data_IF_137080061830
#
_entry.id   IF_137080061830
#
_cell.length_a   1.000
_cell.length_b   1.000
_cell.length_c   1.000
_cell.angle_alpha   90.00
_cell.angle_beta   90.00
_cell.angle_gamma   90.00
#
_symmetry.space_group_name_H-M   'P 1'
#
loop_
_entity.id
_entity.type
_entity.pdbx_description
1 polymer ?
#
# COMPACT_ATOMS: atom_id res chain seq x y z
N UNK A 1 8.86 49.44 -58.22
CA UNK A 1 9.38 48.16 -57.77
C UNK A 1 9.81 47.89 -56.06
N UNK A 2 9.35 47.77 -55.00
CA UNK A 2 9.53 47.10 -54.06
C UNK A 2 9.22 45.24 -53.95
N UNK A 3 10.33 44.86 -53.53
CA UNK A 3 10.38 43.94 -53.62
C UNK A 3 9.73 42.76 -52.46
N UNK A 4 8.89 41.78 -53.16
CA UNK A 4 8.34 40.81 -52.21
C UNK A 4 9.06 40.13 -51.62
N UNK A 5 9.05 40.49 -49.83
CA UNK A 5 10.36 39.21 -49.17
C UNK A 5 9.06 37.99 -49.17
N UNK A 6 9.60 37.32 -49.82
CA UNK A 6 9.54 35.49 -49.71
C UNK A 6 9.53 35.14 -47.97
N UNK A 7 7.79 34.39 -47.39
CA UNK A 7 8.48 34.15 -46.44
C UNK A 7 9.63 32.75 -46.75
N UNK A 8 10.61 32.42 -46.31
CA UNK A 8 10.81 31.30 -46.52
C UNK A 8 10.35 30.04 -45.57
N UNK A 9 9.80 29.10 -46.71
CA UNK A 9 8.99 27.68 -45.89
C UNK A 9 9.89 27.29 -44.37
N UNK A 10 10.82 27.67 -43.93
CA UNK A 10 11.45 27.26 -43.27
C UNK A 10 11.10 27.85 -41.42
N UNK A 11 10.29 28.84 -41.79
CA UNK A 11 9.13 29.39 -40.59
C UNK A 11 7.97 28.99 -40.45
N UNK A 12 7.16 28.11 -41.25
CA UNK A 12 6.32 27.52 -41.19
C UNK A 12 6.53 26.02 -40.95
N UNK A 13 7.70 25.93 -40.37
CA UNK A 13 8.06 24.25 -40.12
C UNK A 13 8.40 24.24 -39.06
N UNK A 14 8.73 25.63 -38.13
CA UNK A 14 9.14 25.87 -37.04
C UNK A 14 7.74 25.60 -35.87
N UNK A 15 6.91 26.31 -36.19
CA UNK A 15 5.58 26.67 -35.76
C UNK A 15 5.20 25.60 -35.54
N UNK A 16 4.69 24.09 -36.80
CA UNK A 16 4.27 23.05 -37.00
C UNK A 16 4.78 22.38 -35.47
N UNK A 17 5.94 22.56 -35.34
CA UNK A 17 6.69 21.21 -34.47
C UNK A 17 6.57 21.52 -33.17
N UNK A 18 6.11 23.04 -32.38
CA UNK A 18 5.92 22.93 -31.79
C UNK A 18 4.67 22.93 -30.93
N UNK A 19 3.64 23.31 -32.08
CA UNK A 19 2.38 22.85 -31.45
C UNK A 19 1.83 21.83 -31.75
N UNK A 20 2.61 20.31 -32.23
CA UNK A 20 2.40 19.47 -32.10
C UNK A 20 2.94 18.59 -30.91
N UNK A 21 3.98 19.33 -30.55
CA UNK A 21 4.32 18.59 -29.18
C UNK A 21 3.05 19.15 -28.01
N UNK A 22 2.19 19.91 -28.28
CA UNK A 22 1.05 20.27 -26.88
C UNK A 22 0.04 19.93 -27.05
N UNK A 23 -0.11 19.45 -28.47
CA UNK A 23 -1.58 18.43 -28.93
C UNK A 23 -1.72 17.35 -28.67
N UNK A 24 -1.02 16.73 -28.42
CA UNK A 24 -0.89 14.67 -27.53
C UNK A 24 -1.09 15.23 -26.44
N UNK A 25 -2.45 15.26 -26.01
CA UNK A 25 -3.47 14.68 -24.77
C UNK A 25 -2.90 13.02 -24.86
N UNK A 26 -1.86 12.86 -24.74
CA UNK A 26 -1.52 11.62 -24.54
C UNK A 26 -1.90 11.56 -22.61
N UNK A 27 -2.94 10.84 -22.25
CA UNK A 27 -3.08 11.17 -21.04
C UNK A 27 -1.50 10.66 -20.26
N UNK A 28 -1.61 11.75 -19.39
CA UNK A 28 -0.38 12.26 -18.70
C UNK A 28 -0.84 11.22 -17.50
N UNK A 29 -0.03 9.73 -17.96
CA UNK A 29 -0.65 8.70 -16.50
C UNK A 29 0.99 9.14 -15.75
N UNK A 30 0.22 9.53 -14.26
CA UNK A 30 0.70 9.66 -13.38
C UNK A 30 2.52 8.50 -13.65
N UNK A 31 3.45 8.99 -12.99
CA UNK A 31 4.91 8.72 -13.53
C UNK A 31 4.57 6.85 -12.49
N UNK A 32 4.56 6.17 -13.22
CA UNK A 32 4.10 4.88 -12.78
C UNK A 32 4.94 3.66 -13.80
N UNK A 33 5.05 2.80 -12.89
CA UNK A 33 6.04 1.53 -13.60
C UNK A 33 5.09 0.25 -13.16
N UNK A 34 4.77 -0.62 -14.27
CA UNK A 34 4.55 -1.99 -13.74
C UNK A 34 5.42 -3.31 -14.39
N UNK A 35 6.00 -4.12 -13.84
CA UNK A 35 6.60 -5.17 -14.55
C UNK A 35 6.23 -6.48 -13.80
N UNK A 36 5.47 -7.45 -14.84
CA UNK A 36 4.97 -8.42 -14.39
C UNK A 36 6.25 -9.70 -14.61
N UNK A 37 6.07 -10.78 -13.79
CA UNK A 37 7.04 -11.82 -13.60
C UNK A 37 8.05 -11.26 -13.19
N UNK A 38 9.50 -11.82 -13.00
CA UNK A 38 10.67 -12.01 -12.18
C UNK A 38 11.75 -11.80 -13.39
N UNK A 39 11.49 -10.64 -14.34
CA UNK A 39 12.35 -10.08 -15.52
C UNK A 39 13.45 -9.17 -14.21
N UNK A 40 14.88 -9.26 -14.30
CA UNK A 40 15.83 -8.92 -13.38
C UNK A 40 15.66 -7.18 -13.34
N UNK A 41 15.57 -6.34 -12.28
CA UNK A 41 15.06 -5.31 -12.12
C UNK A 41 16.96 -4.01 -11.97
N UNK A 42 16.87 -3.02 -12.48
CA UNK A 42 17.96 -2.89 -11.93
C UNK A 42 18.32 -1.58 -10.93
N UNK A 43 18.68 -1.85 -9.87
CA UNK A 43 19.32 -0.49 -8.80
C UNK A 43 18.98 0.89 -9.14
N UNK A 44 18.34 1.21 -8.15
CA UNK A 44 18.08 2.90 -8.04
C UNK A 44 19.14 3.10 -7.37
N UNK A 45 19.46 4.33 -7.41
CA UNK A 45 20.62 5.23 -6.20
C UNK A 45 20.24 5.56 -4.86
N UNK A 46 18.56 5.42 -4.88
CA UNK A 46 18.26 5.68 -3.75
C UNK A 46 18.02 4.64 -2.55
N UNK A 47 18.00 2.90 -3.63
CA UNK A 47 18.35 1.62 -2.45
C UNK A 47 19.40 1.78 -1.39
N UNK A 48 19.15 1.12 -0.46
CA UNK A 48 20.09 0.70 0.36
C UNK A 48 21.50 -0.39 -0.16
N UNK A 49 21.79 -0.48 0.60
CA UNK A 49 23.02 -1.35 -0.20
C UNK A 49 23.26 -3.05 0.44
N UNK A 50 22.55 -3.84 -0.68
CA UNK A 50 21.93 -5.38 0.05
C UNK A 50 20.88 -5.59 -0.47
N UNK A 51 19.91 -4.95 -0.99
CA UNK A 51 18.60 -4.34 -1.36
C UNK A 51 18.21 -5.47 -2.57
N UNK A 52 19.17 -5.40 -3.75
CA UNK A 52 19.38 -5.51 -4.87
C UNK A 52 18.95 -7.00 -5.39
N UNK A 53 19.46 -8.62 -3.88
CA UNK A 53 19.33 -9.90 -4.17
C UNK A 53 17.41 -10.03 -3.86
N UNK A 54 17.35 -9.08 -2.87
CA UNK A 54 15.98 -9.47 -2.20
C UNK A 54 14.86 -8.62 -3.11
N UNK A 55 15.23 -7.62 -3.99
CA UNK A 55 14.21 -7.46 -5.44
C UNK A 55 14.22 -8.58 -6.34
N UNK A 56 15.51 -9.28 -6.58
CA UNK A 56 15.68 -9.83 -8.18
C UNK A 56 15.70 -11.49 -7.39
N UNK A 57 14.90 -11.73 -6.37
CA UNK A 57 14.97 -13.06 -5.83
C UNK A 57 13.87 -13.39 -6.97
N UNK A 58 14.04 -14.93 -7.26
CA UNK A 58 13.25 -15.80 -8.29
C UNK A 58 11.87 -16.11 -8.11
N UNK A 59 11.39 -15.82 -6.83
CA UNK A 59 9.97 -16.12 -6.95
C UNK A 59 8.92 -14.38 -6.94
N UNK A 60 9.95 -13.28 -7.47
CA UNK A 60 9.12 -12.39 -7.75
C UNK A 60 8.09 -12.51 -8.75
N UNK A 61 6.55 -12.21 -8.54
CA UNK A 61 5.81 -12.23 -9.83
C UNK A 61 5.43 -10.71 -10.05
N UNK A 62 5.48 -9.54 -9.58
CA UNK A 62 4.80 -8.32 -10.06
C UNK A 62 5.87 -7.35 -9.24
N UNK A 63 6.20 -6.36 -9.88
CA UNK A 63 6.57 -5.41 -9.29
C UNK A 63 6.05 -3.83 -9.64
N UNK A 64 5.22 -3.06 -8.94
CA UNK A 64 4.41 -1.49 -9.05
C UNK A 64 5.49 -0.49 -8.69
N UNK A 65 5.48 0.53 -9.41
CA UNK A 65 6.43 1.99 -9.13
C UNK A 65 5.45 2.79 -9.00
N UNK A 66 5.51 3.44 -8.11
CA UNK A 66 4.27 5.14 -8.40
C UNK A 66 4.98 6.14 -7.66
N UNK A 67 5.34 7.11 -8.59
CA UNK A 67 6.20 7.99 -7.35
C UNK A 67 7.34 8.27 -6.51
N UNK A 68 7.82 7.04 -6.58
CA UNK A 68 8.92 6.23 -5.43
C UNK A 68 8.48 5.59 -4.43
N UNK A 69 6.81 5.18 -4.40
CA UNK A 69 6.25 4.34 -4.35
C UNK A 69 6.60 2.60 -4.67
N UNK A 70 7.37 1.68 -4.03
CA UNK A 70 7.94 0.93 -4.59
C UNK A 70 6.87 -0.78 -3.66
N UNK A 71 6.46 -0.64 -5.01
CA UNK A 71 5.86 -2.94 -4.11
C UNK A 71 6.66 -3.92 -5.03
N UNK A 72 6.94 -4.90 -4.55
CA UNK A 72 7.44 -5.91 -4.77
C UNK A 72 6.67 -6.62 -4.04
N UNK A 73 6.50 -8.11 -5.39
CA UNK A 73 5.07 -9.05 -4.76
C UNK A 73 6.17 -10.81 -4.79
N UNK A 74 5.57 -11.16 -4.31
CA UNK A 74 6.43 -12.47 -4.30
C UNK A 74 5.45 -14.04 -4.16
N UNK A 75 5.59 -15.02 -4.89
CA UNK A 75 5.02 -16.46 -4.87
C UNK A 75 5.85 -17.15 -4.31
N UNK A 76 5.78 -18.01 -3.38
CA UNK A 76 6.63 -19.17 -2.75
C UNK A 76 6.37 -19.92 -2.03
N UNK A 77 7.11 -21.03 -0.95
CA UNK A 77 6.88 -21.52 -0.15
C UNK A 77 7.76 -21.39 1.37
N UNK A 78 7.73 -21.49 2.19
CA UNK A 78 8.35 -21.32 3.30
C UNK A 78 9.74 -21.18 3.19
N UNK A 79 10.36 -22.12 2.76
CA UNK A 79 12.02 -22.25 2.43
C UNK A 79 12.04 -21.10 1.71
N UNK A 80 11.58 -20.63 0.55
CA UNK A 80 11.72 -19.35 -0.32
C UNK A 80 11.16 -18.14 0.36
N UNK A 81 10.66 -17.84 1.27
CA UNK A 81 10.55 -17.21 2.34
C UNK A 81 12.00 -16.77 3.68
N UNK A 82 12.52 -17.75 3.89
CA UNK A 82 13.77 -18.23 4.80
C UNK A 82 14.67 -17.45 4.37
N UNK A 83 14.99 -17.64 2.81
CA UNK A 83 16.13 -17.57 1.75
C UNK A 83 15.85 -16.21 1.77
N UNK A 84 14.82 -15.50 1.25
CA UNK A 84 14.33 -13.87 1.41
C UNK A 84 14.81 -13.06 2.29
N UNK A 85 14.52 -13.76 3.62
CA UNK A 85 14.39 -13.18 4.97
C UNK A 85 16.12 -13.20 5.28
N UNK A 86 16.67 -14.14 5.01
CA UNK A 86 18.19 -13.99 4.70
C UNK A 86 18.96 -12.76 4.32
N UNK A 87 18.27 -13.00 3.40
CA UNK A 87 19.04 -12.04 2.31
C UNK A 87 18.95 -10.52 2.44
N UNK A 88 17.05 -10.42 3.22
CA UNK A 88 16.59 -8.86 3.66
C UNK A 88 17.67 -8.32 5.38
N UNK A 89 17.62 -9.33 6.09
CA UNK A 89 18.67 -9.14 7.15
C UNK A 89 20.08 -8.16 6.52
N UNK A 90 20.80 -8.42 5.66
CA UNK A 90 21.85 -8.30 5.51
C UNK A 90 21.85 -6.94 4.15
N UNK A 91 20.54 -6.34 4.21
CA UNK A 91 20.50 -4.73 4.11
C UNK A 91 20.76 -3.75 4.88
N UNK A 92 22.08 -2.60 4.29
CA UNK A 92 22.29 -1.75 5.13
C UNK A 92 20.94 -0.66 5.44
N UNK A 93 20.26 -0.93 6.08
CA UNK A 93 18.96 -0.16 6.66
C UNK A 93 19.16 0.28 8.07
N UNK A 94 18.55 0.94 8.91
CA UNK A 94 18.37 1.33 10.00
C UNK A 94 17.65 0.06 10.63
N UNK A 95 16.31 -0.54 10.21
CA UNK A 95 15.12 -1.44 10.83
C UNK A 95 15.21 -1.90 9.56
N UNK A 96 14.63 -3.43 10.18
CA UNK A 96 14.48 -4.62 9.43
C UNK A 96 13.14 -4.85 9.98
N UNK A 97 12.32 -4.04 9.45
CA UNK A 97 10.62 -4.85 9.89
C UNK A 97 9.75 -5.77 8.55
N UNK A 98 9.91 -6.70 9.74
CA UNK A 98 8.85 -8.05 9.20
C UNK A 98 7.54 -7.95 8.79
N UNK A 99 6.69 -7.14 8.79
CA UNK A 99 5.33 -7.61 9.12
C UNK A 99 4.54 -9.22 8.94
N UNK A 100 4.20 -9.72 10.08
CA UNK A 100 3.19 -10.85 9.62
C UNK A 100 1.47 -10.53 10.01
N UNK A 101 0.81 -10.51 8.88
CA UNK A 101 -0.78 -10.55 8.28
C UNK A 101 -1.21 -11.84 7.85
N UNK A 102 -2.45 -12.29 8.87
CA UNK A 102 -3.29 -12.99 7.68
C UNK A 102 -3.52 -12.91 6.40
N UNK A 103 -3.49 -14.25 5.77
CA UNK A 103 -3.21 -13.93 4.52
C UNK A 103 -5.08 -14.16 3.83
N UNK A 104 -5.13 -14.44 2.51
CA UNK A 104 -4.25 -14.09 1.27
C UNK A 104 -3.69 -12.53 1.36
N UNK A 105 -2.19 -12.54 0.42
CA UNK A 105 -1.72 -11.91 0.19
C UNK A 105 -2.43 -10.88 -0.83
N UNK A 106 -3.14 -9.81 -1.51
CA UNK A 106 -3.06 -9.26 -3.13
C UNK A 106 -2.47 -8.40 -3.34
N UNK A 107 -1.74 -8.58 -4.47
CA UNK A 107 -1.44 -7.28 -5.37
C UNK A 107 -2.64 -7.13 -6.42
N UNK A 108 -2.66 -5.33 -7.08
CA UNK A 108 -3.62 -5.30 -7.73
C UNK A 108 -2.94 -4.77 -9.04
N UNK A 109 -2.84 -5.20 -9.98
CA UNK A 109 -2.61 -4.24 -11.54
C UNK A 109 -2.87 -2.72 -11.82
N UNK A 110 -2.34 -2.42 -12.55
CA UNK A 110 -2.89 -0.92 -13.42
C UNK A 110 -4.18 -1.52 -14.55
N UNK A 111 -4.50 -2.39 -14.67
CA UNK A 111 -5.63 -2.91 -15.16
C UNK A 111 -6.68 -3.30 -14.46
N UNK A 112 -6.81 -3.56 -13.46
CA UNK A 112 -7.11 -3.56 -12.22
C UNK A 112 -7.10 -5.21 -11.86
N UNK A 113 -6.28 -6.24 -12.63
CA UNK A 113 -6.30 -7.61 -12.59
C UNK A 113 -5.60 -7.75 -11.28
N UNK A 114 -6.48 -8.80 -10.46
CA UNK A 114 -5.86 -9.53 -8.87
C UNK A 114 -4.15 -10.64 -9.41
N UNK A 115 -3.64 -10.58 -8.43
CA UNK A 115 -2.64 -11.35 -8.34
C UNK A 115 -2.73 -11.72 -6.79
N UNK A 116 -2.09 -13.08 -6.41
CA UNK A 116 -1.56 -12.99 -5.06
C UNK A 116 -0.39 -13.22 -5.05
N UNK A 117 -0.51 -12.88 -3.76
CA UNK A 117 1.06 -12.99 -3.40
C UNK A 117 1.17 -13.99 -1.90
N UNK A 118 2.40 -14.36 -1.51
CA UNK A 118 2.90 -15.05 -0.15
C UNK A 118 3.47 -13.94 0.44
N UNK A 119 4.55 -13.02 0.05
CA UNK A 119 4.68 -11.69 0.58
C UNK A 119 5.34 -11.10 -0.12
N UNK A 120 5.60 -9.61 0.16
CA UNK A 120 5.97 -8.17 -0.13
C UNK A 120 6.76 -8.15 0.19
N UNK A 121 7.54 -7.01 -0.27
CA UNK A 121 8.86 -6.18 -0.46
C UNK A 121 7.95 -4.49 -0.52
N UNK A 122 8.21 -3.38 0.39
CA UNK A 122 7.76 -2.06 0.04
C UNK A 122 8.80 -1.17 0.67
N UNK A 123 9.27 -0.66 -0.38
CA UNK A 123 10.15 0.78 -0.61
C UNK A 123 10.24 2.10 -0.79
N UNK A 124 10.38 2.90 -0.04
CA UNK A 124 10.07 4.34 -0.08
C UNK A 124 11.35 5.16 -0.93
N UNK A 125 10.76 5.99 -1.78
CA UNK A 125 12.12 6.45 -2.31
C UNK A 125 11.10 7.74 -3.31
N UNK A 126 12.12 8.74 -3.65
CA UNK A 126 11.34 9.97 -4.51
C UNK A 126 10.29 10.54 -3.58
N UNK A 127 9.21 11.10 -4.20
CA UNK A 127 8.66 12.21 -4.31
C UNK A 127 7.95 11.69 -2.89
N UNK A 128 7.52 10.51 -2.62
CA UNK A 128 6.76 10.05 -1.85
C UNK A 128 7.97 9.85 -0.70
N UNK A 129 9.10 9.45 -0.48
CA UNK A 129 9.90 9.83 0.79
C UNK A 129 10.41 11.25 0.89
N UNK A 130 10.18 12.16 0.12
CA UNK A 130 10.28 13.32 0.97
C UNK A 130 9.15 14.39 1.03
N UNK A 131 7.51 13.76 0.72
CA UNK A 131 6.66 13.80 1.54
C UNK A 131 6.40 12.94 2.72
N UNK A 132 6.72 12.05 2.95
CA UNK A 132 7.18 11.20 4.45
C UNK A 132 8.19 12.07 5.32
N UNK A 133 8.99 12.25 4.94
CA UNK A 133 10.00 12.86 5.56
C UNK A 133 9.57 14.41 6.65
N UNK A 134 8.85 15.07 5.35
CA UNK A 134 7.79 16.36 5.59
C UNK A 134 6.87 16.94 6.29
N UNK A 135 6.11 15.77 5.82
CA UNK A 135 4.59 15.83 6.46
C UNK A 135 4.10 14.71 7.38
N UNK A 136 4.85 13.57 7.16
CA UNK A 136 4.54 12.61 8.36
C UNK A 136 4.81 12.77 9.72
N UNK A 137 4.56 13.33 10.26
CA UNK A 137 4.62 13.87 11.96
C UNK A 137 3.97 12.70 12.72
N UNK A 138 2.60 11.79 12.25
CA UNK A 138 2.01 10.69 13.27
C UNK A 138 2.64 9.48 12.77
N UNK A 139 3.76 9.62 11.75
CA UNK A 139 4.54 8.00 11.39
C UNK A 139 3.78 7.04 11.27
N UNK A 140 3.06 7.60 10.20
CA UNK A 140 1.72 6.40 9.44
C UNK A 140 2.95 5.39 8.54
N UNK A 141 3.85 6.24 7.66
CA UNK A 141 4.45 5.61 6.76
C UNK A 141 5.67 5.00 7.00
N UNK A 142 6.35 3.66 6.77
CA UNK A 142 7.14 3.14 6.76
C UNK A 142 8.00 3.79 6.00
N UNK A 143 9.46 3.95 6.86
CA UNK A 143 10.68 5.10 6.38
C UNK A 143 11.82 4.08 5.93
N UNK A 144 11.85 2.69 6.09
CA UNK A 144 12.72 1.50 5.31
C UNK A 144 11.85 0.58 4.52
N UNK A 145 12.68 0.18 4.21
CA UNK A 145 12.60 -1.55 3.78
C UNK A 145 11.45 -2.11 4.41
N UNK A 146 10.00 -2.52 4.04
CA UNK A 146 9.89 -3.48 5.02
C UNK A 146 9.08 -4.50 3.92
N UNK A 147 9.39 -5.70 4.78
CA UNK A 147 8.98 -7.17 4.23
C UNK A 147 7.29 -7.58 5.20
N UNK A 148 5.95 -7.64 4.39
CA UNK A 148 5.14 -8.31 4.61
C UNK A 148 4.52 -9.47 4.37
N UNK A 149 4.61 -10.84 5.00
CA UNK A 149 4.42 -11.66 4.95
C UNK A 149 3.04 -12.31 5.41
N UNK A 150 2.14 -13.19 4.77
CA UNK A 150 0.92 -13.02 4.42
C UNK A 150 0.62 -14.99 4.88
N UNK A 151 0.06 -14.80 6.38
CA UNK A 151 0.29 -16.02 6.70
C UNK A 151 -0.91 -16.43 6.11
N UNK A 152 -1.26 -18.03 5.10
CA UNK A 152 -2.27 -18.34 4.48
C UNK A 152 -3.00 -19.66 4.72
N UNK A 153 -2.04 -20.20 5.83
CA UNK A 153 -2.36 -21.66 5.62
C UNK A 153 -2.06 -22.88 4.89
N UNK A 154 -1.38 -22.25 3.89
CA UNK A 154 -1.00 -23.04 2.55
C UNK A 154 0.77 -23.53 2.25
N UNK A 155 0.84 -22.26 1.86
CA UNK A 155 2.52 -21.79 1.39
C UNK A 155 3.24 -21.40 2.68
N UNK A 156 3.00 -20.78 3.57
CA UNK A 156 3.71 -20.05 4.45
C UNK A 156 3.61 -20.71 5.68
N UNK A 157 3.80 -21.84 6.26
CA UNK A 157 3.89 -22.33 7.43
C UNK A 157 4.92 -21.50 8.98
N UNK A 158 4.04 -21.41 9.41
CA UNK A 158 4.44 -19.96 10.50
C UNK A 158 5.73 -20.62 11.44
N UNK A 159 5.50 -21.89 11.65
CA UNK A 159 6.17 -22.48 12.99
C UNK A 159 7.45 -23.03 11.70
N UNK A 160 7.72 -23.03 10.77
CA UNK A 160 8.63 -23.14 9.86
C UNK A 160 9.65 -21.77 9.64
N UNK A 161 9.49 -20.84 9.71
CA UNK A 161 10.07 -19.06 9.54
C UNK A 161 11.03 -19.20 10.38
N UNK A 162 12.05 -18.85 9.76
CA UNK A 162 13.68 -18.52 10.34
C UNK A 162 13.47 -17.25 10.70
N UNK A 163 13.59 -16.86 11.32
CA UNK A 163 14.13 -15.17 11.75
C UNK A 163 15.66 -14.95 11.85
N UNK A 164 16.18 -14.49 11.26
CA UNK A 164 17.62 -13.76 11.20
C UNK A 164 17.60 -12.96 12.29
N UNK A 165 19.03 -12.80 13.10
CA UNK A 165 19.06 -11.40 14.09
C UNK A 165 19.11 -10.07 13.23
N UNK A 166 18.51 -9.48 14.08
CA UNK A 166 17.81 -7.76 13.68
C UNK A 166 16.82 -7.81 12.98
N UNK A 167 16.11 -9.02 12.78
CA UNK A 167 14.58 -8.07 12.19
C UNK A 167 13.98 -8.29 13.50
N UNK A 168 12.84 -7.14 13.07
CA UNK A 168 11.94 -6.35 14.16
C UNK A 168 10.41 -7.18 13.37
N UNK A 169 9.60 -7.90 14.15
CA UNK A 169 8.65 -8.52 13.88
C UNK A 169 7.41 -7.49 14.32
N UNK A 170 6.87 -7.53 12.92
CA UNK A 170 5.56 -6.30 13.52
C UNK A 170 4.25 -7.05 13.19
N UNK A 171 2.92 -7.13 13.99
CA UNK A 171 1.79 -7.79 13.34
C UNK A 171 0.52 -6.69 13.28
N UNK A 172 -0.45 -7.33 13.08
CA UNK A 172 -1.54 -6.26 12.48
C UNK A 172 -2.27 -5.70 13.73
N UNK A 173 -1.92 -5.92 15.34
CA UNK A 173 -2.36 -5.26 16.09
C UNK A 173 -1.46 -3.94 16.61
N UNK A 174 -0.53 -4.20 15.88
CA UNK A 174 0.82 -3.24 15.86
C UNK A 174 0.88 -2.12 15.13
N UNK A 175 0.47 -2.74 13.66
CA UNK A 175 0.02 -1.58 12.70
C UNK A 175 -1.36 -0.71 12.71
N UNK A 176 -2.38 -1.41 13.87
CA UNK A 176 -3.71 -1.34 13.67
C UNK A 176 -3.57 -0.17 14.99
N UNK A 177 -2.49 -0.54 16.21
CA UNK A 177 -2.09 0.49 16.84
C UNK A 177 -1.72 2.04 16.37
N UNK A 178 -0.73 1.91 15.84
CA UNK A 178 -0.48 2.76 14.61
C UNK A 178 -1.14 3.88 14.55
N UNK A 179 -1.80 3.21 13.15
CA UNK A 179 -3.19 3.91 12.42
C UNK A 179 -4.04 4.24 13.29
N UNK A 180 -4.77 3.78 14.71
CA UNK A 180 -5.67 4.17 15.43
C UNK A 180 -5.11 5.82 15.93
N UNK A 181 -3.93 5.61 16.29
CA UNK A 181 -3.04 6.89 16.59
C UNK A 181 -2.90 8.06 15.53
N UNK A 182 -2.56 7.47 14.10
CA UNK A 182 -2.80 8.38 13.46
C UNK A 182 -4.12 9.40 12.79
N UNK A 183 -5.02 8.68 12.85
CA UNK A 183 -6.46 8.70 12.95
C UNK A 183 -6.54 9.60 13.35
N UNK A 184 -6.37 10.71 14.51
CA UNK A 184 -6.72 11.64 15.28
C UNK A 184 -5.82 12.65 14.84
N UNK A 185 -4.73 12.63 13.56
CA UNK A 185 -3.55 13.54 13.59
C UNK A 185 -3.99 15.14 13.27
N UNK A 186 -3.13 15.45 13.64
CA UNK A 186 -3.71 17.31 12.93
C UNK A 186 -3.66 17.17 11.39
N UNK A 187 -2.88 16.42 10.83
CA UNK A 187 -2.33 16.26 9.04
C UNK A 187 -3.47 15.65 8.63
N UNK A 188 -4.46 16.44 7.68
CA UNK A 188 -5.17 16.07 7.08
C UNK A 188 -4.77 14.61 6.33
N UNK A 189 -3.17 14.89 6.02
CA UNK A 189 -2.15 13.79 4.98
C UNK A 189 -1.72 12.46 6.06
N UNK A 190 -1.35 12.20 7.29
CA UNK A 190 -1.75 11.51 8.39
C UNK A 190 -2.97 10.61 8.55
N UNK A 191 -4.08 11.68 8.64
CA UNK A 191 -5.86 10.86 8.92
C UNK A 191 -6.04 10.43 7.91
N UNK A 192 -6.37 10.54 6.71
CA UNK A 192 -6.27 9.97 5.04
C UNK A 192 -5.29 8.21 4.63
N UNK A 193 -4.00 8.72 5.21
CA UNK A 193 -3.70 7.57 4.88
C UNK A 193 -3.39 6.52 6.12
N UNK A 194 -3.78 6.70 7.18
CA UNK A 194 -4.22 5.87 8.31
C UNK A 194 -5.30 5.10 7.72
N UNK A 195 -6.42 6.09 7.64
CA UNK A 195 -7.75 5.26 7.11
C UNK A 195 -7.60 4.18 6.39
N UNK A 196 -6.78 4.51 5.23
CA UNK A 196 -6.37 3.56 4.11
C UNK A 196 -5.56 1.83 4.80
N UNK A 197 -4.87 2.49 5.59
CA UNK A 197 -3.82 1.40 5.96
C UNK A 197 -4.70 0.71 7.17
N UNK A 198 -5.51 1.53 7.83
CA UNK A 198 -6.51 0.62 8.99
C UNK A 198 -7.14 -0.91 8.47
N UNK A 199 -7.97 0.32 6.87
CA UNK A 199 -8.47 -0.73 6.17
C UNK A 199 -7.69 -2.11 5.87
N UNK A 200 -6.98 -1.70 5.39
CA UNK A 200 -6.16 -3.11 4.42
C UNK A 200 -5.09 -3.76 5.71
N UNK A 201 -4.91 -3.22 6.85
CA UNK A 201 -4.68 -4.91 7.73
C UNK A 201 -5.41 -5.21 8.92
N UNK A 202 -6.57 -4.27 8.36
CA UNK A 202 -7.41 -5.03 9.96
C UNK A 202 -8.95 -4.77 9.48
N UNK A 203 -9.17 -5.48 8.20
CA UNK A 203 -10.45 -5.36 7.15
C UNK A 203 -11.62 -5.51 8.11
N UNK A 204 -11.48 -6.34 8.95
CA UNK A 204 -12.90 -7.03 9.58
C UNK A 204 -12.60 -6.58 11.13
N UNK A 205 -11.97 -5.43 11.73
CA UNK A 205 -12.09 -4.72 12.87
C UNK A 205 -13.27 -3.88 13.02
N UNK A 206 -14.27 -4.15 13.78
CA UNK A 206 -15.56 -3.57 14.28
C UNK A 206 -14.85 -1.78 14.60
N UNK A 207 -13.66 -1.90 15.48
CA UNK A 207 -13.24 -0.90 16.20
C UNK A 207 -12.58 0.27 14.83
N UNK A 208 -11.85 -0.57 13.89
CA UNK A 208 -10.82 0.28 12.72
C UNK A 208 -12.46 0.67 11.99
N UNK A 209 -13.23 0.01 11.54
CA UNK A 209 -14.54 0.77 10.98
C UNK A 209 -14.86 1.61 11.62
N UNK A 210 -15.24 1.56 12.87
CA UNK A 210 -15.96 2.98 13.83
C UNK A 210 -14.83 4.06 13.73
N UNK A 211 -13.57 3.84 13.63
CA UNK A 211 -12.81 4.80 13.84
C UNK A 211 -12.75 5.18 12.57
N UNK A 212 -12.56 4.44 11.17
CA UNK A 212 -13.14 5.37 10.04
C UNK A 212 -14.23 5.97 9.66
N UNK A 213 -15.23 5.73 10.09
CA UNK A 213 -16.26 6.19 10.12
C UNK A 213 -16.26 7.35 10.78
N UNK A 214 -15.67 8.07 11.86
CA UNK A 214 -15.70 9.63 12.19
C UNK A 214 -15.10 10.09 11.06
N UNK A 215 -14.12 9.93 10.22
CA UNK A 215 -13.34 10.44 9.43
C UNK A 215 -14.46 11.10 8.52
N UNK A 216 -16.16 10.56 7.93
CA UNK A 216 -16.80 10.89 7.26
C UNK A 216 -17.59 12.43 7.53
N UNK A 217 -16.64 12.76 8.83
CA UNK A 217 -17.39 14.26 9.22
C UNK A 217 -16.05 15.38 9.10
N UNK A 218 -15.03 14.55 8.77
CA UNK A 218 -13.64 15.21 8.94
C UNK A 218 -14.00 17.04 7.98
N UNK A 219 -13.52 17.59 8.68
CA UNK A 219 -13.33 19.19 7.44
C UNK A 219 -12.85 19.15 6.10
N UNK A 220 -11.92 17.98 6.00
CA UNK A 220 -11.21 17.85 4.58
C UNK A 220 -12.07 16.92 3.71
N UNK A 221 -12.62 17.01 2.76
CA UNK A 221 -13.12 16.72 1.84
C UNK A 221 -12.25 15.35 1.19
N UNK A 222 -10.74 15.78 1.01
CA UNK A 222 -10.04 14.70 0.73
C UNK A 222 -9.90 13.26 1.44
N UNK A 223 -9.87 13.66 2.79
CA UNK A 223 -9.87 12.46 4.09
C UNK A 223 -11.15 12.17 4.20
N UNK A 224 -12.07 12.66 4.33
CA UNK A 224 -13.87 11.74 4.04
C UNK A 224 -13.79 10.75 2.74
N UNK A 225 -13.55 11.47 1.50
CA UNK A 225 -13.24 10.40 0.53
C UNK A 225 -12.13 9.60 0.67
N UNK A 226 -11.07 9.33 1.43
CA UNK A 226 -10.36 8.26 1.69
C UNK A 226 -11.12 7.72 2.40
N UNK A 227 -12.19 7.77 3.71
CA UNK A 227 -12.62 7.39 4.52
C UNK A 227 -13.96 6.41 3.93
N UNK A 228 -14.53 7.17 3.16
CA UNK A 228 -15.52 6.65 2.51
C UNK A 228 -15.01 5.13 1.66
N UNK A 229 -13.60 5.15 0.68
CA UNK A 229 -12.74 4.08 0.33
C UNK A 229 -12.38 3.26 1.03
N UNK A 230 -12.28 3.38 2.19
CA UNK A 230 -11.74 2.43 3.23
C UNK A 230 -13.27 1.65 3.60
N UNK A 231 -13.99 2.58 3.70
CA UNK A 231 -15.57 1.67 4.33
C UNK A 231 -15.81 0.50 3.10
N UNK A 232 -15.96 1.35 1.87
CA UNK A 232 -16.00 0.11 1.08
C UNK A 232 -15.14 -1.07 0.95
N UNK A 233 -14.08 -0.90 0.97
CA UNK A 233 -12.93 -1.73 1.03
C UNK A 233 -13.21 -3.23 2.21
N UNK A 234 -13.54 -2.48 3.40
CA UNK A 234 -13.73 -3.23 4.92
C UNK A 234 -15.34 -3.91 4.40
N UNK A 235 -16.41 -3.16 3.52
CA UNK A 235 -17.76 -4.28 3.15
C UNK A 235 -18.71 -4.26 4.40
N UNK A 236 -19.26 -5.27 4.08
CA UNK A 236 -20.48 -5.23 5.00
C UNK A 236 -20.61 -4.99 6.37
N UNK A 237 -18.88 -4.97 7.08
CA UNK A 237 -18.70 -4.93 8.64
C UNK A 237 -19.10 -3.08 8.93
N UNK A 238 -18.73 -2.08 7.55
CA UNK A 238 -19.08 -0.43 7.95
C UNK A 238 -20.59 -0.78 7.86
N UNK A 239 -21.31 -1.14 8.04
CA UNK A 239 -22.92 -1.25 7.73
C UNK A 239 -23.32 0.14 8.34
N UNK A 240 -22.68 0.45 10.19
CA UNK A 240 -23.26 1.26 10.52
C UNK A 240 -22.51 3.09 9.96
N UNK A 241 -21.68 3.14 9.12
CA UNK A 241 -21.89 4.13 8.26
C UNK A 241 -22.25 4.66 7.35
N UNK A 242 -23.50 3.46 7.07
CA UNK A 242 -24.00 4.04 5.99
C UNK A 242 -24.79 5.14 5.82
N UNK A 243 -25.33 5.71 7.10
CA UNK A 243 -26.02 6.98 7.80
C UNK A 243 -25.44 8.10 6.83
N UNK A 244 -23.98 7.84 7.37
CA UNK A 244 -23.01 8.97 7.54
C UNK A 244 -22.68 9.07 5.82
N UNK A 245 -22.28 8.21 4.79
CA UNK A 245 -22.51 8.17 3.75
C UNK A 245 -23.01 9.04 2.49
N UNK A 246 -24.72 8.35 3.26
CA UNK A 246 -25.90 9.09 2.53
C UNK A 246 -25.89 10.36 3.17
N UNK A 247 -25.17 10.84 4.13
CA UNK A 247 -25.51 12.11 4.42
C UNK A 247 -24.61 13.48 3.90
N UNK A 248 -22.86 12.58 3.34
CA UNK A 248 -22.15 13.00 2.62
C UNK A 248 -22.30 13.42 0.92
N UNK A 249 -23.51 12.45 0.67
CA UNK A 249 -23.97 12.55 -0.74
C UNK A 249 -24.56 13.91 -0.83
N UNK A 250 -25.63 14.20 0.32
CA UNK A 250 -26.44 15.46 0.05
C UNK A 250 -26.13 16.43 0.36
N UNK A 251 -25.07 16.77 0.80
CA UNK A 251 -24.03 17.84 1.30
C UNK A 251 -23.47 18.30 0.14
N UNK A 252 -23.25 17.81 -1.23
CA UNK A 252 -22.81 18.48 -2.34
C UNK A 252 -21.18 18.60 -2.38
N UNK A 253 -20.37 17.27 -1.51
CA UNK A 253 -18.95 17.36 -1.91
C UNK A 253 -18.80 16.64 -2.91
N UNK A 254 -17.50 17.07 -3.73
CA UNK A 254 -17.01 16.85 -5.09
C UNK A 254 -16.71 15.12 -5.05
N UNK A 255 -16.72 14.26 -4.08
CA UNK A 255 -16.67 13.03 -4.13
C UNK A 255 -17.66 12.05 -4.24
N UNK A 256 -18.77 12.61 -5.28
CA UNK A 256 -20.13 12.12 -4.37
C UNK A 256 -19.60 10.54 -5.16
N UNK A 257 -19.18 10.25 -6.28
CA UNK A 257 -19.13 8.96 -6.63
C UNK A 257 -18.04 7.70 -5.63
N UNK A 258 -17.26 8.08 -4.82
CA UNK A 258 -16.71 7.45 -3.73
C UNK A 258 -17.87 6.83 -3.03
N UNK A 259 -18.37 7.93 -1.86
CA UNK A 259 -20.04 7.77 -1.68
C UNK A 259 -20.60 6.88 -1.67
N UNK A 260 -20.83 7.11 -3.15
CA UNK A 260 -22.14 6.16 -3.59
C UNK A 260 -21.71 4.61 -3.79
N UNK A 261 -20.19 4.58 -4.12
CA UNK A 261 -19.53 3.36 -4.14
C UNK A 261 -18.83 2.73 -3.21
N UNK A 262 -19.08 3.16 -1.69
CA UNK A 262 -19.08 2.92 -0.36
C UNK A 262 -20.56 2.03 -0.28
N UNK A 263 -21.85 2.57 -0.38
CA UNK A 263 -22.71 2.18 -0.01
C UNK A 263 -23.22 1.10 -0.78
N UNK A 264 -22.77 1.08 -1.78
CA UNK A 264 -23.24 0.04 -2.84
C UNK A 264 -22.10 -1.15 -2.29
N UNK A 265 -21.14 -1.25 -2.14
CA UNK A 265 -20.29 -2.36 -1.47
C UNK A 265 -20.56 -2.52 -0.23
N UNK A 266 -20.87 -1.72 0.67
CA UNK A 266 -21.25 -2.28 1.89
C UNK A 266 -22.76 -2.90 1.90
N UNK A 267 -23.86 -2.24 1.24
CA UNK A 267 -25.11 -2.59 1.21
C UNK A 267 -24.98 -4.07 0.43
N UNK A 268 -24.48 -4.01 -0.66
CA UNK A 268 -24.61 -5.67 -1.33
C UNK A 268 -23.50 -6.92 -1.50
N UNK A 269 -22.47 -6.50 -0.26
CA UNK A 269 -21.26 -6.67 -0.21
C UNK A 269 -21.31 -8.96 0.20
N UNK A 270 -20.44 -9.65 -0.23
CA UNK A 270 -20.92 -10.77 0.50
C UNK A 270 -20.83 -10.72 1.81
N UNK A 271 -21.30 -11.88 2.58
CA UNK A 271 -21.14 -12.00 3.93
C UNK A 271 -19.73 -12.64 4.00
N UNK A 272 -19.15 -12.24 4.25
CA UNK A 272 -17.55 -12.71 4.88
C UNK A 272 -17.56 -13.27 6.18
N UNK A 273 -18.05 -13.36 7.07
CA UNK A 273 -17.93 -14.17 8.49
C UNK A 273 -17.14 -15.00 8.45
N UNK A 274 -16.99 -16.24 8.00
CA UNK A 274 -16.50 -17.80 7.62
C UNK A 274 -14.28 -16.71 7.10
N UNK A 275 -14.71 -15.98 6.41
CA UNK A 275 -13.21 -15.07 6.17
C UNK A 275 -12.99 -14.70 7.29
N UNK A 276 -13.91 -13.20 7.78
CA UNK A 276 -13.34 -12.96 9.09
C UNK A 276 -12.89 -13.75 10.40
N UNK A 277 -13.54 -14.85 10.67
CA UNK A 277 -13.17 -15.97 11.46
C UNK A 277 -11.54 -16.60 11.49
N UNK A 278 -11.93 -16.87 9.94
CA UNK A 278 -10.66 -17.70 9.97
C UNK A 278 -8.99 -16.57 9.86
N UNK A 279 -9.52 -15.22 9.14
CA UNK A 279 -8.61 -14.36 9.82
C UNK A 279 -8.08 -13.90 10.82
N UNK A 280 -9.03 -13.89 11.78
CA UNK A 280 -9.00 -13.65 13.55
C UNK A 280 -8.22 -14.94 13.63
N UNK A 281 -8.21 -16.40 13.67
CA UNK A 281 -7.96 -17.10 14.49
C UNK A 281 -6.29 -17.22 13.93
N UNK A 282 -6.30 -16.73 12.20
CA UNK A 282 -4.30 -16.57 11.85
C UNK A 282 -4.04 -15.48 12.47
N UNK A 283 -4.10 -14.36 12.67
CA UNK A 283 -3.98 -13.05 13.78
C UNK A 283 -3.57 -13.54 15.08
N UNK A 284 -4.22 -14.33 15.48
CA UNK A 284 -3.83 -15.06 17.01
C UNK A 284 -2.42 -16.07 16.81
N UNK A 285 -2.69 -16.64 15.73
CA UNK A 285 -1.56 -17.64 15.79
C UNK A 285 -0.35 -17.09 15.61
N UNK A 286 -0.73 -15.70 14.78
CA UNK A 286 0.94 -14.71 14.49
C UNK A 286 1.16 -14.38 15.64
N UNK A 287 0.50 -13.96 16.91
CA UNK A 287 0.81 -13.01 17.92
C UNK A 287 1.05 -13.96 18.83
N UNK A 288 0.81 -15.10 19.20
CA UNK A 288 1.67 -16.39 20.03
C UNK A 288 3.13 -16.26 19.43
N UNK A 289 3.08 -16.30 17.80
CA UNK A 289 4.24 -17.15 17.42
C UNK A 289 5.24 -15.63 17.79
N UNK A 290 4.96 -14.40 17.30
CA UNK A 290 5.41 -13.51 17.52
C UNK A 290 5.93 -12.90 19.06
N UNK A 291 5.18 -13.44 19.80
CA UNK A 291 5.43 -13.28 21.54
C UNK A 291 6.40 -14.33 21.87
N UNK A 292 6.57 -15.58 21.87
CA UNK A 292 7.72 -16.41 21.78
C UNK A 292 8.94 -15.84 21.21
N UNK A 293 8.73 -15.64 20.09
CA UNK A 293 10.17 -15.11 19.23
C UNK A 293 10.63 -14.22 19.91
N UNK A 294 9.82 -12.98 20.39
CA UNK A 294 10.40 -11.67 21.28
C UNK A 294 11.30 -12.38 22.81
N UNK A 295 10.66 -13.25 22.96
CA UNK A 295 10.55 -13.67 24.55
C UNK A 295 12.06 -14.15 24.15
N UNK A 296 12.21 -15.44 23.27
CA UNK A 296 13.31 -16.32 23.00
C UNK A 296 14.40 -15.21 23.25
N UNK A 297 14.22 -13.38 22.40
CA UNK A 297 15.35 -13.09 21.61
C UNK A 297 15.40 -11.76 23.09
N UNK A 298 15.41 -11.82 24.02
CA UNK A 298 15.45 -10.97 25.37
C UNK A 298 15.64 -12.10 26.13
N UNK A 299 16.54 -13.06 25.79
CA UNK A 299 17.21 -13.89 27.39
C UNK A 299 18.63 -13.78 26.97
N UNK A 300 19.52 -13.16 27.87
CA UNK A 300 20.71 -13.22 27.60
C UNK A 300 21.25 -13.97 27.44
#
# INVERSE_FOLDING_TARGET
>A
MPRRKSLSFAHAVLVLVVVAANSLALPAWGMGQEVIGNEPLHANSEYPEGLMPVINEKHRVYYSWVNGNEHFYFQGETAALNDTLKQFALVDAPEHNVVLLPGPGKAQRFDETPMACDWTLHVVGGIVKSMTERRDEAGVWDKHPTLTVYVSGGSIDLDRIELPEGITLLTRDDLKARYLKAITSTSEESRSHAAIFLATVDPFGKDSAHAIQTLLKDEDSYVRACAASSLALMGKIAESALPDLRECLKNGDRYTESYQRAIDKISQGPDLANEAKAYEETAKSILVFTQKTRAAHKTP
#
